data_IF_250892819584
#
_entry.id   IF_250892819584
#
_cell.length_a   1.000
_cell.length_b   1.000
_cell.length_c   1.000
_cell.angle_alpha   90.00
_cell.angle_beta   90.00
_cell.angle_gamma   90.00
#
_symmetry.space_group_name_H-M   'P 1'
#
loop_
_entity.id
_entity.type
_entity.pdbx_description
1 polymer ?
#
# COMPACT_ATOMS: atom_id res chain seq x y z
N UNK A 1 13.61 -13.72 -49.94
CA UNK A 1 12.36 -14.74 -49.43
C UNK A 1 11.32 -14.08 -50.46
N UNK A 2 10.28 -15.12 -50.86
CA UNK A 2 8.78 -15.36 -51.57
C UNK A 2 8.10 -14.81 -50.42
N UNK A 3 6.46 -14.78 -51.24
CA UNK A 3 5.52 -14.22 -50.35
C UNK A 3 4.72 -15.68 -49.45
N UNK A 4 5.20 -16.67 -50.36
CA UNK A 4 4.93 -17.75 -49.85
C UNK A 4 5.68 -18.87 -48.58
N UNK A 5 6.97 -18.38 -48.77
CA UNK A 5 7.64 -18.17 -48.06
C UNK A 5 7.80 -17.67 -46.53
N UNK A 6 7.77 -16.54 -46.46
CA UNK A 6 7.10 -15.61 -45.79
C UNK A 6 5.82 -15.79 -45.06
N UNK A 7 5.12 -16.16 -45.57
CA UNK A 7 3.52 -16.78 -44.95
C UNK A 7 3.98 -17.93 -43.88
N UNK A 8 5.00 -19.14 -44.77
CA UNK A 8 5.08 -20.40 -43.70
C UNK A 8 6.08 -20.21 -42.47
N UNK A 9 6.60 -19.04 -42.76
CA UNK A 9 7.58 -18.72 -41.42
C UNK A 9 6.54 -17.77 -40.31
N UNK A 10 5.99 -17.17 -40.72
CA UNK A 10 5.01 -16.33 -39.84
C UNK A 10 3.61 -17.42 -39.05
N UNK A 11 3.37 -18.15 -40.34
CA UNK A 11 2.40 -19.17 -39.70
C UNK A 11 3.04 -19.92 -38.56
N UNK A 12 3.93 -20.72 -38.94
CA UNK A 12 4.45 -21.18 -37.70
C UNK A 12 4.57 -20.73 -36.95
N UNK A 13 5.46 -19.40 -36.90
CA UNK A 13 6.07 -18.87 -35.96
C UNK A 13 4.45 -18.37 -35.40
N UNK A 14 3.68 -17.89 -35.60
CA UNK A 14 2.12 -17.57 -35.12
C UNK A 14 1.55 -18.79 -34.19
N UNK A 15 1.76 -20.18 -34.47
CA UNK A 15 1.19 -21.54 -33.98
C UNK A 15 2.00 -21.08 -32.39
N UNK A 16 4.25 -21.39 -32.94
CA UNK A 16 4.01 -21.87 -31.80
C UNK A 16 4.65 -20.71 -30.33
N UNK A 17 3.86 -19.48 -30.79
CA UNK A 17 3.53 -18.72 -30.20
C UNK A 17 2.41 -18.72 -29.36
N UNK A 18 1.77 -18.71 -29.79
CA UNK A 18 0.06 -19.95 -29.54
C UNK A 18 -0.33 -20.84 -28.76
N UNK A 19 1.06 -21.69 -29.29
CA UNK A 19 1.19 -22.97 -28.08
C UNK A 19 2.09 -22.65 -27.16
N UNK A 20 2.27 -22.05 -27.01
CA UNK A 20 4.09 -21.49 -25.90
C UNK A 20 3.18 -20.62 -24.73
N UNK A 21 2.29 -19.78 -24.77
CA UNK A 21 1.34 -18.88 -24.19
C UNK A 21 0.09 -19.39 -23.57
N UNK A 22 -0.12 -20.26 -24.39
CA UNK A 22 -2.00 -21.09 -23.81
C UNK A 22 -2.75 -20.21 -24.20
N UNK A 23 -3.89 -20.46 -24.25
CA UNK A 23 -5.12 -20.30 -24.55
C UNK A 23 -5.59 -18.53 -24.45
N UNK A 24 -5.00 -17.91 -23.52
CA UNK A 24 -5.13 -16.61 -23.50
C UNK A 24 -4.26 -15.79 -24.45
N UNK A 25 -3.68 -16.40 -25.09
CA UNK A 25 -2.28 -15.45 -26.37
C UNK A 25 -3.27 -16.12 -27.70
N UNK A 26 -3.61 -15.30 -28.03
CA UNK A 26 -4.48 -15.20 -29.83
C UNK A 26 -3.11 -14.54 -30.54
N UNK A 27 -2.63 -15.34 -31.51
CA UNK A 27 -2.33 -14.87 -32.87
C UNK A 27 -2.83 -15.23 -34.04
N UNK A 28 -2.32 -14.13 -35.31
CA UNK A 28 -2.78 -14.07 -36.17
C UNK A 28 -1.85 -13.40 -37.37
N UNK A 29 -2.28 -14.06 -38.88
CA UNK A 29 -1.39 -13.51 -40.05
C UNK A 29 -2.19 -13.33 -40.79
N UNK A 30 -1.93 -11.49 -40.93
CA UNK A 30 -2.90 -10.36 -41.81
C UNK A 30 -2.28 -10.62 -43.32
N UNK A 31 -3.20 -10.50 -44.40
CA UNK A 31 -2.43 -9.83 -45.42
C UNK A 31 -2.88 -8.42 -45.36
N UNK A 32 -1.63 -7.55 -45.43
CA UNK A 32 -1.90 -6.47 -45.32
C UNK A 32 -2.07 -5.23 -46.67
N UNK A 33 -1.37 -6.15 -47.88
CA UNK A 33 -1.90 -5.76 -49.15
C UNK A 33 -3.59 -5.68 -49.82
N UNK A 34 -4.23 -6.95 -49.08
CA UNK A 34 -5.89 -6.29 -49.30
C UNK A 34 -6.43 -5.44 -48.46
N UNK A 35 -7.54 -4.27 -49.26
CA UNK A 35 -8.10 -3.66 -48.79
C UNK A 35 -8.56 -3.96 -47.50
N UNK A 36 -9.26 -4.75 -46.82
CA UNK A 36 -9.71 -5.29 -45.71
C UNK A 36 -8.78 -6.00 -44.97
N UNK A 37 -7.46 -5.89 -44.88
CA UNK A 37 -6.67 -6.96 -44.45
C UNK A 37 -6.88 -8.22 -43.62
N UNK A 38 -7.59 -9.25 -44.70
CA UNK A 38 -7.90 -10.46 -43.96
C UNK A 38 -6.82 -10.96 -43.15
N UNK A 39 -7.81 -11.56 -42.15
CA UNK A 39 -6.78 -12.94 -41.32
C UNK A 39 -6.85 -14.12 -42.40
N UNK A 40 -4.96 -14.50 -42.49
CA UNK A 40 -4.81 -15.62 -43.17
C UNK A 40 -4.75 -16.94 -42.40
N UNK A 41 -4.39 -16.57 -41.21
CA UNK A 41 -4.07 -17.95 -40.27
C UNK A 41 -4.44 -16.81 -38.77
N UNK A 42 -4.70 -18.00 -38.07
CA UNK A 42 -5.12 -17.74 -36.69
C UNK A 42 -5.02 -18.66 -35.67
N UNK A 43 -4.82 -18.90 -34.45
CA UNK A 43 -4.68 -19.12 -33.28
C UNK A 43 -4.95 -19.00 -32.11
N UNK A 44 -5.73 -19.39 -31.54
CA UNK A 44 -6.94 -19.26 -30.11
C UNK A 44 -7.76 -17.59 -30.24
N UNK A 45 -8.04 -17.82 -31.79
CA UNK A 45 -9.03 -16.47 -32.23
C UNK A 45 -10.18 -16.70 -31.30
N UNK A 46 -10.74 -17.29 -30.54
CA UNK A 46 -11.67 -17.10 -29.09
C UNK A 46 -11.42 -16.06 -28.60
N UNK A 47 -9.35 -15.52 -28.51
CA UNK A 47 -9.68 -14.30 -27.81
C UNK A 47 -10.46 -12.90 -28.45
N UNK A 48 -10.58 -12.73 -29.40
CA UNK A 48 -11.18 -11.93 -30.13
C UNK A 48 -12.30 -12.04 -30.54
N UNK A 49 -12.53 -13.32 -30.78
CA UNK A 49 -13.52 -13.46 -31.52
C UNK A 49 -13.69 -13.67 -33.29
N UNK A 50 -12.37 -13.59 -33.08
CA UNK A 50 -12.18 -13.84 -34.94
C UNK A 50 -11.79 -14.96 -35.52
N UNK A 51 -12.05 -14.72 -36.72
CA UNK A 51 -11.62 -16.35 -37.69
C UNK A 51 -10.86 -16.22 -38.88
N UNK A 52 -10.39 -16.95 -39.79
CA UNK A 52 -9.92 -16.84 -41.15
C UNK A 52 -10.88 -15.75 -42.26
N UNK A 53 -10.40 -15.47 -42.69
CA UNK A 53 -10.51 -14.58 -43.69
C UNK A 53 -11.92 -13.18 -42.64
N UNK A 54 -11.99 -12.92 -41.54
CA UNK A 54 -12.00 -11.86 -40.59
C UNK A 54 -11.47 -10.60 -41.20
N UNK A 55 -12.14 -9.35 -41.59
CA UNK A 55 -12.05 -8.61 -41.39
C UNK A 55 -11.76 -7.11 -40.32
N UNK A 56 -12.19 -7.71 -39.55
CA UNK A 56 -12.61 -6.82 -38.40
C UNK A 56 -11.13 -6.49 -37.46
N UNK A 57 -11.19 -5.60 -36.88
CA UNK A 57 -9.76 -5.30 -35.65
C UNK A 57 -10.12 -5.77 -34.24
N UNK A 58 -9.08 -6.13 -33.60
CA UNK A 58 -9.15 -6.36 -32.26
C UNK A 58 -10.31 -5.58 -31.52
N UNK A 59 -10.58 -4.48 -31.94
CA UNK A 59 -11.43 -3.38 -31.21
C UNK A 59 -13.27 -3.87 -31.61
N UNK A 60 -13.30 -4.68 -32.68
CA UNK A 60 -14.69 -4.96 -33.38
C UNK A 60 -14.93 -3.78 -34.26
N UNK A 61 -14.09 -3.02 -34.76
CA UNK A 61 -14.52 -2.28 -35.87
C UNK A 61 -14.07 -2.41 -37.28
N UNK A 62 -14.70 -2.07 -38.30
CA UNK A 62 -13.74 -1.81 -39.22
C UNK A 62 -12.98 -0.85 -39.37
N UNK A 63 -11.48 -0.64 -39.09
CA UNK A 63 -10.60 0.16 -38.81
C UNK A 63 -9.90 0.66 -40.23
N UNK A 64 -10.13 1.73 -40.16
CA UNK A 64 -9.32 2.32 -42.09
C UNK A 64 -8.07 2.13 -40.83
N UNK A 65 -6.51 1.85 -41.27
CA UNK A 65 -5.20 2.21 -40.85
C UNK A 65 -4.87 2.88 -41.86
N UNK A 66 -4.32 3.74 -40.98
CA UNK A 66 -3.63 4.77 -42.18
C UNK A 66 -2.42 4.60 -42.89
N UNK A 67 -1.97 4.94 -43.92
CA UNK A 67 -0.80 4.44 -44.65
C UNK A 67 0.29 4.38 -44.07
N UNK A 68 0.90 5.03 -42.62
CA UNK A 68 1.82 5.00 -42.05
C UNK A 68 1.20 3.71 -41.14
N UNK A 69 0.37 3.53 -40.35
CA UNK A 69 -0.11 2.10 -39.76
C UNK A 69 -0.18 0.69 -40.16
N UNK A 70 -0.11 1.02 -42.08
CA UNK A 70 -0.07 -0.51 -42.68
C UNK A 70 1.80 -0.57 -42.72
N UNK A 71 2.40 -0.55 -42.46
CA UNK A 71 3.88 -0.56 -42.33
C UNK A 71 4.81 -0.35 -41.09
N UNK A 72 3.98 0.05 -40.10
CA UNK A 72 4.65 0.38 -38.71
C UNK A 72 4.09 -0.84 -37.79
N UNK A 73 5.27 -1.25 -37.12
CA UNK A 73 4.82 -2.26 -35.62
C UNK A 73 4.71 -1.73 -34.94
N UNK A 74 3.46 -2.27 -34.02
CA UNK A 74 3.13 -1.56 -32.55
C UNK A 74 3.35 -2.90 -31.65
N UNK A 75 4.24 -2.39 -30.89
CA UNK A 75 4.54 -3.22 -29.80
C UNK A 75 4.00 -2.74 -28.11
N UNK A 76 3.51 -3.91 -27.75
CA UNK A 76 2.62 -3.48 -26.05
C UNK A 76 1.97 -2.68 -26.04
N UNK A 77 0.86 -2.45 -27.15
CA UNK A 77 0.23 -1.69 -26.93
C UNK A 77 -1.18 -2.23 -26.26
N UNK A 78 -2.24 -1.28 -25.70
CA UNK A 78 -2.98 -1.84 -24.84
C UNK A 78 -4.45 -1.96 -25.28
N UNK A 79 -5.63 -2.77 -25.36
CA UNK A 79 -6.79 -2.60 -26.00
C UNK A 79 -7.73 -3.42 -25.26
N UNK A 80 -8.94 -2.78 -25.44
CA UNK A 80 -10.32 -3.53 -24.86
C UNK A 80 -11.42 -4.03 -25.90
N UNK A 81 -11.36 -5.04 -25.55
CA UNK A 81 -12.19 -6.15 -26.46
C UNK A 81 -13.79 -5.11 -26.39
N UNK A 82 -14.63 -5.74 -27.10
CA UNK A 82 -15.83 -5.07 -27.40
C UNK A 82 -17.02 -6.08 -26.41
N UNK A 83 -16.27 -7.33 -25.96
CA UNK A 83 -16.99 -8.30 -24.62
C UNK A 83 -15.91 -7.72 -23.50
N UNK A 84 -15.08 -6.52 -23.23
CA UNK A 84 -14.62 -6.32 -21.72
C UNK A 84 -13.15 -6.66 -21.92
N UNK A 85 -12.84 -7.87 -22.37
CA UNK A 85 -11.47 -8.27 -22.28
C UNK A 85 -10.21 -7.09 -22.31
N UNK A 86 -9.10 -7.13 -21.59
CA UNK A 86 -7.94 -6.44 -21.40
C UNK A 86 -6.48 -6.95 -22.39
N UNK A 87 -6.61 -6.80 -23.27
CA UNK A 87 -5.83 -7.29 -24.39
C UNK A 87 -4.26 -6.37 -24.62
N UNK A 88 -3.29 -6.84 -23.90
CA UNK A 88 -2.12 -6.24 -25.29
C UNK A 88 -1.54 -7.07 -26.21
N UNK A 89 -1.62 -5.63 -27.03
CA UNK A 89 -1.50 -6.01 -28.52
C UNK A 89 0.11 -6.23 -29.16
N UNK A 90 0.56 -6.73 -29.83
CA UNK A 90 1.77 -6.18 -31.15
C UNK A 90 1.19 -6.62 -32.11
N UNK A 91 1.95 -6.01 -33.03
CA UNK A 91 2.04 -6.11 -34.48
C UNK A 91 3.13 -6.15 -35.01
N UNK A 92 3.76 -7.20 -35.98
CA UNK A 92 4.67 -7.12 -37.23
C UNK A 92 4.99 -7.08 -38.21
N UNK A 93 5.00 -6.45 -39.20
CA UNK A 93 5.18 -6.23 -40.53
C UNK A 93 6.47 -6.62 -41.12
N UNK A 94 6.13 -7.83 -42.02
CA UNK A 94 7.36 -8.54 -42.96
C UNK A 94 7.15 -7.72 -44.51
N UNK A 95 7.52 -6.60 -44.84
CA UNK A 95 7.84 -6.30 -46.10
C UNK A 95 8.08 -7.19 -47.86
N UNK A 96 7.89 -7.53 -48.21
CA UNK A 96 8.81 -7.99 -49.59
C UNK A 96 8.10 -6.65 -50.85
N UNK A 97 9.12 -7.23 -52.02
CA UNK A 97 8.65 -6.49 -53.26
C UNK A 97 7.31 -6.83 -53.37
N UNK A 98 6.66 -7.85 -53.48
CA UNK A 98 5.01 -8.18 -53.86
C UNK A 98 3.80 -8.61 -52.52
N UNK A 99 4.64 -8.39 -51.38
CA UNK A 99 3.80 -8.53 -50.48
C UNK A 99 3.94 -7.91 -48.87
N UNK A 100 2.95 -7.63 -48.17
CA UNK A 100 2.69 -7.34 -47.02
C UNK A 100 1.77 -7.95 -46.31
N UNK A 101 2.64 -8.44 -45.36
CA UNK A 101 2.24 -9.92 -44.27
C UNK A 101 2.36 -9.06 -42.93
N UNK A 102 1.36 -9.30 -41.77
CA UNK A 102 1.18 -8.93 -40.58
C UNK A 102 1.43 -10.26 -39.53
N UNK A 103 1.95 -9.98 -38.56
CA UNK A 103 2.27 -11.09 -37.58
C UNK A 103 1.18 -10.49 -36.13
N UNK A 104 0.46 -10.77 -36.12
CA UNK A 104 -0.53 -10.10 -34.70
C UNK A 104 -0.43 -10.78 -33.67
N UNK A 105 -0.17 -10.55 -32.50
CA UNK A 105 -0.35 -11.48 -31.52
C UNK A 105 -1.03 -10.61 -30.47
N UNK A 106 -1.87 -11.29 -29.64
CA UNK A 106 -2.83 -10.67 -28.95
C UNK A 106 -2.95 -11.52 -27.45
N UNK A 107 -2.61 -10.83 -26.07
CA UNK A 107 -2.71 -11.50 -25.02
C UNK A 107 -3.98 -10.84 -24.54
N UNK A 108 -4.77 -11.55 -23.83
CA UNK A 108 -5.83 -11.27 -22.91
C UNK A 108 -4.94 -11.81 -21.27
N UNK A 109 -5.16 -10.50 -20.48
CA UNK A 109 -4.31 -10.54 -19.08
C UNK A 109 -5.61 -10.16 -18.36
N UNK A 110 -6.74 -10.26 -18.88
CA UNK A 110 -7.62 -9.97 -18.11
C UNK A 110 -7.90 -10.38 -16.49
N UNK A 111 -7.49 -12.16 -16.60
CA UNK A 111 -7.31 -12.82 -15.54
C UNK A 111 -6.50 -12.60 -14.61
N UNK A 112 -5.08 -11.90 -14.99
CA UNK A 112 -4.17 -11.75 -14.16
C UNK A 112 -4.47 -10.11 -13.46
N UNK A 113 -5.33 -9.66 -14.27
CA UNK A 113 -5.80 -8.10 -13.73
C UNK A 113 -6.69 -8.64 -12.39
N UNK A 114 -7.40 -9.47 -12.76
CA UNK A 114 -8.20 -10.08 -11.74
C UNK A 114 -7.77 -10.68 -10.47
N UNK A 115 -6.98 -11.36 -10.72
CA UNK A 115 -5.66 -12.47 -9.63
C UNK A 115 -4.95 -11.33 -8.87
N UNK A 116 -4.34 -10.18 -9.68
CA UNK A 116 -3.86 -9.18 -9.44
C UNK A 116 -5.12 -8.26 -7.93
N UNK A 117 -5.80 -8.27 -8.18
CA UNK A 117 -6.61 -7.28 -7.17
C UNK A 117 -7.31 -8.16 -6.38
N UNK A 118 -7.35 -9.05 -6.19
CA UNK A 118 -7.26 -10.20 -5.06
C UNK A 118 -6.10 -10.36 -4.10
N UNK A 119 -5.17 -10.43 -4.68
CA UNK A 119 -3.58 -10.06 -4.21
C UNK A 119 -4.14 -8.93 -3.52
N UNK A 120 -3.61 -8.02 -4.20
CA UNK A 120 -4.16 -6.66 -3.34
C UNK A 120 -4.94 -6.49 -2.27
N UNK A 121 -6.02 -6.94 -2.46
CA UNK A 121 -6.89 -6.83 -1.39
C UNK A 121 -6.76 -7.70 -0.31
N UNK A 122 -6.38 -9.06 -0.42
CA UNK A 122 -5.32 -9.56 0.39
C UNK A 122 -4.57 -9.67 1.52
N UNK A 123 -3.30 -8.49 1.01
CA UNK A 123 -2.55 -8.16 1.07
C UNK A 123 -3.00 -6.73 1.85
N UNK A 124 -3.77 -6.01 1.58
CA UNK A 124 -4.36 -4.73 2.22
C UNK A 124 -4.96 -4.87 3.75
N UNK A 125 -4.30 -4.21 4.49
CA UNK A 125 -4.72 -3.83 6.32
C UNK A 125 -5.07 -2.31 6.32
N UNK A 126 -6.16 -2.50 6.72
CA UNK A 126 -6.70 -1.19 7.47
C UNK A 126 -5.93 -0.52 8.66
N UNK A 127 -5.15 -1.13 9.26
CA UNK A 127 -4.56 -0.91 10.48
C UNK A 127 -3.24 -1.35 10.99
N UNK A 128 -2.50 -0.88 11.27
CA UNK A 128 -1.58 -1.70 12.29
C UNK A 128 -2.03 -2.47 13.47
N UNK A 129 -1.45 -3.99 13.66
CA UNK A 129 -2.49 -4.61 14.31
C UNK A 129 -1.75 -3.72 15.92
N UNK A 130 -0.91 -3.38 16.12
CA UNK A 130 -0.21 -3.00 17.40
C UNK A 130 -0.82 -1.66 17.38
N UNK A 131 -1.42 -1.01 16.64
CA UNK A 131 -2.36 0.51 16.50
C UNK A 131 -3.74 -0.38 17.30
N UNK A 132 -4.32 -0.99 16.19
CA UNK A 132 -5.31 -1.42 16.78
C UNK A 132 -6.08 -2.12 18.19
N UNK A 133 -4.87 -2.83 18.59
CA UNK A 133 -4.82 -3.78 19.78
C UNK A 133 -4.61 -1.89 21.09
N UNK A 134 -4.46 -1.21 20.68
CA UNK A 134 -3.52 0.37 21.43
C UNK A 134 -4.68 0.59 21.83
N UNK A 135 -5.60 0.75 20.64
CA UNK A 135 -7.60 1.28 20.76
C UNK A 135 -8.27 0.76 21.72
N UNK A 136 -8.42 -0.40 21.27
CA UNK A 136 -8.92 -1.66 21.68
C UNK A 136 -9.30 -1.50 23.63
N UNK A 137 -7.99 -1.18 23.81
CA UNK A 137 -7.78 -1.91 25.20
C UNK A 137 -7.10 -0.68 26.39
N UNK A 138 -6.41 0.26 26.13
CA UNK A 138 -5.80 0.90 26.22
C UNK A 138 -5.46 2.54 26.25
N UNK A 139 -6.19 2.92 25.11
CA UNK A 139 -6.43 4.31 24.49
C UNK A 139 -6.57 5.66 25.94
N UNK A 140 -7.39 5.05 26.90
CA UNK A 140 -7.54 6.00 27.91
C UNK A 140 -6.26 6.35 28.68
N UNK A 141 -5.25 5.74 28.77
CA UNK A 141 -3.85 5.95 29.41
C UNK A 141 -3.45 7.50 28.07
N UNK A 142 -3.55 7.22 26.78
CA UNK A 142 -3.30 8.11 25.43
C UNK A 142 -4.23 9.43 25.73
N UNK A 143 -5.30 8.90 25.63
CA UNK A 143 -6.02 9.92 26.12
C UNK A 143 -5.29 10.98 26.95
N UNK A 144 -5.77 10.64 28.46
CA UNK A 144 -4.88 10.72 29.31
C UNK A 144 -3.81 11.24 29.45
N UNK A 145 -3.08 11.35 28.94
CA UNK A 145 -1.22 11.55 28.41
C UNK A 145 -1.68 13.19 27.54
N UNK A 146 -2.66 13.05 26.76
CA UNK A 146 -2.59 14.30 25.74
C UNK A 146 -3.59 15.07 26.35
N UNK A 147 -4.49 15.11 27.27
CA UNK A 147 -5.43 15.97 28.01
C UNK A 147 -4.07 16.70 28.82
N UNK A 148 -2.92 15.51 29.35
CA UNK A 148 -2.21 16.69 30.62
C UNK A 148 -0.99 17.25 29.85
N UNK A 149 -0.84 16.86 28.53
CA UNK A 149 0.14 17.92 27.51
C UNK A 149 -0.79 18.99 27.44
N UNK A 150 -1.80 18.86 26.92
CA UNK A 150 -2.85 20.09 26.69
C UNK A 150 -2.97 21.13 27.86
N UNK A 151 -3.20 20.47 28.50
CA UNK A 151 -3.25 21.46 29.97
C UNK A 151 -2.00 22.31 30.22
N UNK A 152 -0.66 22.03 29.95
CA UNK A 152 0.68 22.87 29.81
C UNK A 152 1.11 23.56 28.54
N UNK A 153 0.15 23.53 27.37
CA UNK A 153 0.08 24.30 26.63
C UNK A 153 1.14 24.00 25.57
N UNK A 154 2.21 23.00 25.32
CA UNK A 154 3.37 22.84 24.39
C UNK A 154 3.70 21.50 24.20
N UNK A 155 3.92 21.33 23.19
CA UNK A 155 4.29 19.92 22.05
C UNK A 155 5.69 19.42 23.39
N UNK A 156 5.69 18.11 22.94
CA UNK A 156 6.73 17.28 24.12
C UNK A 156 8.19 17.61 23.58
N UNK A 157 8.29 18.35 22.47
CA UNK A 157 9.59 18.43 21.75
C UNK A 157 10.20 19.90 22.49
N UNK A 158 9.01 21.04 23.31
CA UNK A 158 9.29 22.43 23.76
C UNK A 158 9.21 22.03 25.13
N UNK A 159 9.46 20.87 25.81
CA UNK A 159 9.26 20.85 27.16
C UNK A 159 10.08 20.53 27.91
N UNK A 160 10.33 21.58 28.94
CA UNK A 160 11.73 21.81 29.73
C UNK A 160 11.61 20.77 31.07
N UNK A 161 12.15 21.03 31.88
CA UNK A 161 12.30 20.27 32.68
C UNK A 161 11.24 20.36 33.75
N UNK A 162 10.49 21.66 34.35
CA UNK A 162 9.75 21.48 35.13
C UNK A 162 8.42 21.49 34.18
N UNK A 163 8.08 21.65 33.28
CA UNK A 163 6.99 21.29 32.32
C UNK A 163 6.59 20.16 32.23
N UNK A 164 7.90 18.85 32.21
CA UNK A 164 7.55 17.79 32.44
C UNK A 164 7.13 17.17 33.32
N UNK A 165 7.72 18.01 34.77
CA UNK A 165 7.29 17.52 36.35
C UNK A 165 5.54 17.94 35.96
N UNK A 166 4.99 19.01 35.34
CA UNK A 166 3.62 19.75 35.59
C UNK A 166 2.90 18.36 34.87
N UNK A 167 3.50 17.81 33.75
CA UNK A 167 2.97 16.22 33.00
C UNK A 167 2.79 15.56 33.83
N UNK A 168 3.63 15.15 34.45
CA UNK A 168 3.72 13.65 35.50
C UNK A 168 2.67 13.90 36.64
N UNK A 169 3.03 15.22 37.28
CA UNK A 169 1.72 15.17 38.42
C UNK A 169 0.24 15.75 37.79
N UNK A 170 0.01 16.17 36.81
CA UNK A 170 -1.18 15.55 36.03
C UNK A 170 -1.27 14.42 36.00
N UNK A 171 -0.65 13.26 35.65
CA UNK A 171 -1.08 12.03 35.13
C UNK A 171 -0.74 11.47 36.42
N UNK A 172 -0.37 11.61 37.41
CA UNK A 172 -0.95 10.94 38.45
C UNK A 172 -2.17 11.14 39.34
N UNK A 173 -1.94 12.86 38.86
CA UNK A 173 -3.87 13.17 39.67
C UNK A 173 -4.52 12.50 39.10
N UNK A 174 -4.72 12.27 38.00
CA UNK A 174 -5.66 11.52 36.78
C UNK A 174 -5.68 9.52 37.01
N UNK A 175 -4.44 9.38 38.10
CA UNK A 175 -4.22 8.06 38.20
C UNK A 175 -3.80 7.20 37.16
N UNK A 176 -3.32 7.57 35.76
CA UNK A 176 -2.32 7.41 35.10
C UNK A 176 -1.80 6.45 34.85
N UNK A 177 -0.92 6.45 36.16
CA UNK A 177 0.28 4.94 36.47
C UNK A 177 -0.81 4.01 37.10
N UNK A 178 -1.66 3.40 37.52
CA UNK A 178 -3.04 2.92 37.62
C UNK A 178 -2.91 1.70 36.32
N UNK A 179 -2.72 2.46 34.85
CA UNK A 179 -2.70 1.31 33.77
C UNK A 179 -1.63 0.34 33.79
N UNK A 180 -1.71 -0.41 33.27
CA UNK A 180 -0.63 -1.81 32.84
C UNK A 180 0.31 -0.75 32.00
N UNK A 181 1.88 -1.17 32.33
CA UNK A 181 2.69 -0.53 31.64
C UNK A 181 2.67 1.02 31.10
N UNK A 182 2.07 1.85 32.34
CA UNK A 182 1.87 3.21 32.13
C UNK A 182 3.46 3.92 31.91
N UNK A 183 4.23 3.16 32.81
CA UNK A 183 5.23 3.72 33.43
C UNK A 183 6.42 4.03 32.31
N UNK A 184 6.53 2.68 31.56
CA UNK A 184 7.52 2.60 30.15
C UNK A 184 6.91 3.56 29.37
N UNK A 185 5.36 3.57 29.06
CA UNK A 185 4.56 4.54 28.06
C UNK A 185 4.77 6.27 28.52
N UNK A 186 5.08 5.85 29.31
CA UNK A 186 5.20 7.88 29.54
C UNK A 186 6.20 8.14 29.65
N UNK A 187 7.48 7.50 30.05
CA UNK A 187 8.89 7.47 30.12
C UNK A 187 9.50 8.10 28.62
N UNK A 188 8.72 6.86 27.52
CA UNK A 188 9.06 7.20 26.01
C UNK A 188 8.19 8.55 25.61
N UNK A 189 7.41 8.70 25.70
CA UNK A 189 6.77 9.51 25.14
C UNK A 189 7.50 10.92 25.87
N UNK A 190 7.80 11.27 27.37
CA UNK A 190 8.31 12.44 27.85
C UNK A 190 9.91 12.21 27.59
N UNK A 191 10.24 11.46 26.63
CA UNK A 191 11.74 11.30 26.87
C UNK A 191 12.69 11.27 27.88
N UNK A 192 12.29 10.65 28.76
CA UNK A 192 12.64 9.91 30.04
C UNK A 192 12.98 8.65 30.42
N UNK A 193 14.33 8.60 31.12
CA UNK A 193 15.05 7.25 31.49
C UNK A 193 13.87 6.70 32.26
N UNK A 194 13.17 5.75 32.22
CA UNK A 194 12.75 4.93 33.17
C UNK A 194 13.64 3.70 33.59
N UNK A 195 14.38 3.86 35.06
CA UNK A 195 15.19 2.79 35.65
C UNK A 195 14.35 1.96 36.29
N UNK A 196 14.78 0.72 36.43
CA UNK A 196 13.42 -0.79 36.34
C UNK A 196 13.64 -0.96 38.01
N UNK A 197 13.18 -0.20 38.77
CA UNK A 197 12.99 -0.91 39.96
C UNK A 197 11.27 -0.58 40.11
N UNK A 198 11.15 -1.56 41.56
CA UNK A 198 9.52 -1.80 41.49
C UNK A 198 9.11 -0.35 42.23
N UNK A 199 8.22 0.51 41.19
CA UNK A 199 7.66 1.86 42.06
C UNK A 199 6.44 1.40 42.31
N UNK A 200 5.67 2.04 43.27
CA UNK A 200 4.23 2.31 43.96
C UNK A 200 4.22 4.17 43.62
N UNK A 201 3.42 4.53 43.55
CA UNK A 201 2.78 6.01 42.75
C UNK A 201 3.87 7.10 43.27
N UNK A 202 4.02 7.04 45.02
CA UNK A 202 4.89 7.82 45.54
C UNK A 202 6.04 7.92 45.26
N UNK A 203 6.81 6.61 45.13
CA UNK A 203 8.52 6.44 44.64
C UNK A 203 8.84 7.22 42.92
N UNK A 204 7.54 7.23 42.90
CA UNK A 204 8.09 7.63 41.19
C UNK A 204 8.64 9.30 41.11
N UNK A 205 7.78 9.71 42.08
CA UNK A 205 8.19 11.25 42.47
C UNK A 205 9.66 11.60 43.23
N UNK A 206 9.82 10.91 43.77
CA UNK A 206 10.88 10.51 44.94
C UNK A 206 12.10 10.62 43.66
N UNK A 207 12.13 9.15 42.40
CA UNK A 207 13.25 8.98 41.53
C UNK A 207 13.32 9.85 40.17
N UNK A 208 12.24 10.48 39.94
CA UNK A 208 12.54 11.52 39.22
C UNK A 208 13.31 12.84 39.55
N UNK A 209 12.82 13.18 41.43
CA UNK A 209 14.00 14.13 42.31
C UNK A 209 14.86 13.68 42.29
N UNK A 210 15.61 12.62 42.20
CA UNK A 210 16.85 11.79 42.27
C UNK A 210 17.89 12.06 41.48
N UNK A 211 17.30 12.06 40.04
CA UNK A 211 17.70 12.04 38.59
C UNK A 211 18.43 13.65 38.73
N UNK A 212 17.47 14.67 39.31
CA UNK A 212 17.93 15.75 39.73
C UNK A 212 19.13 16.29 40.67
N UNK A 213 19.70 17.08 40.00
CA UNK A 213 21.02 17.90 41.04
C UNK A 213 20.42 18.29 42.74
N UNK A 214 21.10 17.43 43.61
CA UNK A 214 20.88 17.46 45.22
C UNK A 214 19.86 19.19 45.46
N UNK A 215 19.86 20.66 45.23
CA UNK A 215 19.55 21.27 45.79
C UNK A 215 18.03 21.72 45.58
N UNK A 216 17.20 20.98 44.90
CA UNK A 216 16.07 20.94 44.13
C UNK A 216 15.38 19.72 45.10
N UNK A 217 15.94 18.55 45.20
CA UNK A 217 15.22 18.06 45.45
C UNK A 217 14.68 17.76 47.41
N UNK A 218 15.40 19.09 48.38
CA UNK A 218 14.82 19.23 49.51
C UNK A 218 13.61 20.14 49.57
N UNK A 219 13.47 21.31 48.53
CA UNK A 219 12.59 22.26 49.00
C UNK A 219 11.10 21.31 48.65
N UNK A 220 11.06 20.53 47.22
CA UNK A 220 10.44 19.80 46.97
C UNK A 220 9.47 18.97 47.69
N UNK A 221 10.04 18.06 48.46
CA UNK A 221 10.41 17.25 49.53
C UNK A 221 9.57 17.50 50.94
N UNK A 222 9.86 19.09 51.51
CA UNK A 222 9.56 19.95 52.22
C UNK A 222 7.50 20.09 51.98
N UNK A 223 7.37 20.41 50.76
CA UNK A 223 6.05 21.24 50.12
C UNK A 223 5.47 19.69 50.34
N UNK A 224 5.89 18.78 49.94
CA UNK A 224 4.95 17.93 49.69
C UNK A 224 4.72 17.01 51.17
N UNK A 225 5.29 17.17 52.25
CA UNK A 225 5.40 16.96 53.64
C UNK A 225 3.98 17.67 54.37
N UNK A 226 4.30 19.12 53.49
CA UNK A 226 3.16 19.84 54.33
C UNK A 226 1.84 19.56 53.96
N UNK A 227 1.63 19.43 52.58
CA UNK A 227 0.70 18.95 51.80
C UNK A 227 -0.18 17.65 52.69
N UNK A 228 1.20 16.60 52.47
CA UNK A 228 0.46 15.45 53.26
C UNK A 228 0.19 15.16 55.21
N UNK A 229 0.36 16.22 55.63
CA UNK A 229 -0.01 16.83 57.02
C UNK A 229 -1.60 17.11 57.16
N UNK A 230 -1.65 18.00 56.11
CA UNK A 230 -2.93 18.56 55.71
C UNK A 230 -4.35 17.39 55.97
N UNK A 231 -3.87 16.53 55.09
CA UNK A 231 -4.84 14.87 54.82
C UNK A 231 -5.22 14.58 56.11
N UNK A 232 -4.22 13.57 56.49
CA UNK A 232 -4.25 13.27 57.81
C UNK A 232 -4.86 13.67 58.78
N UNK A 233 -5.45 14.62 58.59
CA UNK A 233 -5.87 15.73 60.10
C UNK A 233 -7.53 15.91 59.43
N UNK A 234 -8.33 15.11 58.28
CA UNK A 234 -9.80 15.47 57.89
C UNK A 234 -10.41 13.91 58.21
N UNK A 235 -9.88 12.94 58.80
CA UNK A 235 -10.84 11.97 59.41
C UNK A 235 -12.20 12.01 60.59
N UNK A 236 -12.99 12.65 60.05
CA UNK A 236 -13.98 12.18 61.02
C UNK A 236 -14.37 11.11 62.16
N UNK A 237 -14.02 10.89 63.55
CA UNK A 237 -14.53 9.65 64.13
C UNK A 237 -15.94 9.71 64.12
N UNK A 238 -16.81 8.60 63.78
CA UNK A 238 -17.93 8.46 64.44
C UNK A 238 -18.95 7.05 63.31
#
# INVERSE_FOLDING_TARGET
MNREEAFEFLDRTARGIAEMFGSSCETMVHDMTQANHPILAIYNGHVSGRSVSSTMDILGNETLLSEDGLKTDFVNLYATTPSGQQIKSSTFHMIGEDYNLALGINFDYSSLVYANRILVDLMSADADLKSAMWHSGDNRLGEVFEECLAAVGKPVSALNKNDRMKVIALLDQKNAFSFRKSVPFISQRLGVIASSTVITPSFFTFFIASAMSAPIASSLLAEMRATSSIFLKSSPTS
#
